data_IF_683939537445
#
_entry.id   IF_683939537445
#
_cell.length_a   1.000
_cell.length_b   1.000
_cell.length_c   1.000
_cell.angle_alpha   90.00
_cell.angle_beta   90.00
_cell.angle_gamma   90.00
#
_symmetry.space_group_name_H-M   'P 1'
#
loop_
_entity.id
_entity.type
_entity.pdbx_description
1 polymer ?
#
# COMPACT_ATOMS: atom_id res chain seq x y z
N UNK A 1 -35.07 -82.64 35.42
CA UNK A 1 -36.49 -81.27 36.31
C UNK A 1 -35.96 -79.86 35.51
N UNK A 2 -36.56 -78.98 34.86
CA UNK A 2 -36.68 -78.16 34.32
C UNK A 2 -34.93 -76.98 33.93
N UNK A 3 -35.36 -76.86 32.45
CA UNK A 3 -34.56 -75.87 31.76
C UNK A 3 -34.79 -74.48 32.06
N UNK A 4 -33.64 -73.45 32.01
CA UNK A 4 -33.82 -72.27 31.64
C UNK A 4 -33.03 -71.87 30.62
N UNK A 5 -33.76 -71.43 29.91
CA UNK A 5 -33.40 -70.66 28.52
C UNK A 5 -32.39 -69.51 29.24
N UNK A 6 -31.59 -68.74 28.77
CA UNK A 6 -31.13 -67.78 28.26
C UNK A 6 -31.32 -66.94 26.69
N UNK A 7 -32.07 -65.97 26.75
CA UNK A 7 -32.55 -65.16 25.37
C UNK A 7 -30.92 -64.28 25.35
N UNK A 8 -30.37 -63.98 24.59
CA UNK A 8 -29.44 -63.19 24.41
C UNK A 8 -30.20 -61.62 23.72
N UNK A 9 -29.92 -60.94 24.23
CA UNK A 9 -30.35 -59.55 23.71
C UNK A 9 -28.77 -59.22 22.43
N UNK A 10 -29.70 -58.52 21.68
CA UNK A 10 -28.53 -58.33 20.43
C UNK A 10 -28.42 -56.29 20.63
N UNK A 11 -27.21 -56.31 20.96
CA UNK A 11 -26.98 -54.85 21.13
C UNK A 11 -26.36 -54.43 19.98
N UNK A 12 -27.36 -53.47 19.49
CA UNK A 12 -27.34 -52.50 18.55
C UNK A 12 -26.83 -51.59 18.51
N UNK A 13 -25.31 -51.55 18.50
CA UNK A 13 -24.66 -50.10 18.19
C UNK A 13 -24.62 -49.13 17.36
N UNK A 14 -25.01 -48.15 17.78
CA UNK A 14 -25.28 -47.18 16.93
C UNK A 14 -24.27 -46.57 16.11
N UNK A 15 -23.79 -46.67 14.84
CA UNK A 15 -22.69 -46.56 14.36
C UNK A 15 -22.39 -44.34 14.65
N UNK A 16 -21.99 -43.99 15.21
CA UNK A 16 -22.16 -42.41 15.21
C UNK A 16 -21.02 -42.18 13.63
N UNK A 17 -22.45 -41.14 12.96
CA UNK A 17 -21.79 -40.58 11.91
C UNK A 17 -20.03 -39.56 12.37
N UNK A 18 -19.37 -39.46 11.26
CA UNK A 18 -18.55 -38.38 11.65
C UNK A 18 -18.55 -37.26 11.44
N UNK A 19 -19.03 -36.72 11.89
CA UNK A 19 -19.37 -35.07 11.92
C UNK A 19 -18.37 -34.36 11.00
N UNK A 20 -18.85 -34.11 9.95
CA UNK A 20 -18.22 -33.26 8.87
C UNK A 20 -17.04 -31.97 9.96
N UNK A 21 -16.14 -31.60 9.61
CA UNK A 21 -15.40 -30.32 10.12
C UNK A 21 -15.69 -30.39 8.73
N UNK A 22 -16.36 -28.67 8.73
CA UNK A 22 -16.65 -27.62 8.09
C UNK A 22 -15.61 -26.49 8.50
N UNK A 23 -14.49 -27.19 7.13
CA UNK A 23 -13.41 -26.11 7.06
C UNK A 23 -14.26 -25.00 6.24
N UNK A 24 -14.00 -23.76 7.65
CA UNK A 24 -14.29 -22.37 7.08
C UNK A 24 -13.09 -22.29 5.91
N UNK A 25 -13.88 -21.89 4.56
CA UNK A 25 -12.83 -21.86 3.83
C UNK A 25 -12.85 -20.04 4.01
N UNK A 26 -11.58 -19.85 4.52
CA UNK A 26 -10.85 -18.31 4.78
C UNK A 26 -11.34 -17.21 3.19
N UNK A 27 -12.41 -16.92 3.13
CA UNK A 27 -13.26 -15.80 1.88
C UNK A 27 -11.29 -15.22 1.56
N UNK A 28 -11.00 -15.06 0.65
CA UNK A 28 -9.85 -14.46 -0.28
C UNK A 28 -10.28 -13.27 -0.12
N UNK A 29 -9.20 -12.13 -0.75
CA UNK A 29 -9.36 -10.93 -0.89
C UNK A 29 -10.02 -10.58 -2.42
N UNK A 30 -9.91 -11.32 -3.16
CA UNK A 30 -10.78 -11.54 -4.47
C UNK A 30 -11.95 -11.45 -4.11
N UNK A 31 -12.18 -12.59 -3.72
CA UNK A 31 -13.93 -13.12 -3.39
C UNK A 31 -14.39 -12.15 -2.68
N UNK A 32 -13.90 -11.11 -1.34
CA UNK A 32 -14.43 -10.20 -0.28
C UNK A 32 -14.92 -8.90 -2.05
N UNK A 33 -13.64 -8.68 -2.66
CA UNK A 33 -13.74 -7.65 -3.47
C UNK A 33 -15.16 -8.00 -4.73
N UNK A 34 -15.33 -9.06 -4.49
CA UNK A 34 -16.06 -9.81 -5.80
C UNK A 34 -16.00 -10.42 -7.00
N UNK A 35 -14.53 -10.29 -6.90
CA UNK A 35 -14.01 -11.53 -7.89
C UNK A 35 -13.67 -12.77 -7.74
N UNK A 36 -13.55 -13.53 -8.74
CA UNK A 36 -13.15 -15.39 -8.76
C UNK A 36 -12.07 -15.46 -8.16
N UNK A 37 -11.79 -16.06 -7.81
CA UNK A 37 -10.44 -16.53 -6.81
C UNK A 37 -9.61 -16.82 -7.24
N UNK A 38 -9.57 -16.52 -8.20
CA UNK A 38 -8.88 -17.10 -9.69
C UNK A 38 -8.02 -16.01 -10.30
N UNK A 39 -8.92 -14.76 -10.05
CA UNK A 39 -8.78 -13.29 -11.06
C UNK A 39 -7.08 -12.94 -10.20
N UNK A 40 -6.27 -11.92 -11.36
CA UNK A 40 -5.57 -11.45 -11.53
C UNK A 40 -6.02 -9.86 -10.91
N UNK A 41 -6.66 -9.11 -9.99
CA UNK A 41 -6.26 -8.17 -9.55
C UNK A 41 -4.93 -7.15 -9.60
N UNK A 42 -4.97 -6.24 -10.24
CA UNK A 42 -4.18 -5.30 -10.52
C UNK A 42 -3.88 -3.62 -9.82
N UNK A 43 -3.33 -3.02 -8.55
CA UNK A 43 -3.43 -2.01 -8.79
C UNK A 43 -2.18 -1.43 -8.87
N UNK A 44 -1.78 -0.06 -10.02
CA UNK A 44 -1.33 0.11 -10.69
C UNK A 44 -1.13 1.74 -9.55
N UNK A 45 0.04 2.14 -8.82
CA UNK A 45 0.17 3.00 -7.65
C UNK A 45 0.86 4.26 -7.83
N UNK A 46 0.74 5.55 -8.21
CA UNK A 46 1.66 6.22 -8.29
C UNK A 46 2.24 7.15 -7.05
N UNK A 47 3.41 7.38 -6.79
CA UNK A 47 3.86 7.54 -5.35
C UNK A 47 4.46 8.76 -5.77
N UNK A 48 4.38 9.76 -4.67
CA UNK A 48 4.76 11.06 -4.83
C UNK A 48 4.44 11.76 -5.35
N UNK A 49 2.97 12.00 -5.70
CA UNK A 49 1.76 12.97 -5.36
C UNK A 49 2.20 14.02 -4.88
N UNK A 50 2.63 15.34 -4.78
CA UNK A 50 2.82 16.30 -4.18
C UNK A 50 4.27 16.92 -3.95
N UNK A 51 4.97 16.29 -4.11
CA UNK A 51 6.86 16.06 -3.99
C UNK A 51 7.30 17.08 -4.92
N UNK A 52 6.93 17.43 -5.81
CA UNK A 52 6.74 18.68 -7.43
C UNK A 52 5.61 19.05 -7.99
N UNK A 53 6.20 20.14 -8.66
CA UNK A 53 4.94 20.27 -10.01
C UNK A 53 5.08 19.02 -10.83
N UNK A 54 6.53 19.05 -11.34
CA UNK A 54 6.43 18.00 -12.39
C UNK A 54 6.25 16.56 -12.09
N UNK A 55 5.93 16.06 -10.64
CA UNK A 55 4.96 15.08 -10.41
C UNK A 55 3.84 14.83 -10.13
N UNK A 56 3.14 16.16 -9.76
CA UNK A 56 1.71 16.24 -9.85
C UNK A 56 1.15 16.25 -11.66
N UNK A 57 1.66 16.90 -12.02
CA UNK A 57 1.50 16.88 -13.43
C UNK A 57 1.47 15.57 -13.93
N UNK A 58 2.77 14.61 -13.59
CA UNK A 58 3.05 13.66 -14.08
C UNK A 58 1.74 12.42 -13.65
N UNK A 59 1.40 12.89 -11.92
CA UNK A 59 0.46 11.50 -11.55
C UNK A 59 -0.51 11.61 -12.12
N UNK A 60 -1.19 12.95 -12.35
CA UNK A 60 -2.74 13.42 -12.89
C UNK A 60 -3.10 12.70 -14.51
N UNK A 61 -1.65 12.68 -14.65
CA UNK A 61 -1.56 12.25 -16.39
C UNK A 61 -1.61 10.90 -16.61
N UNK A 62 -0.82 10.37 -15.57
CA UNK A 62 -1.25 8.56 -15.27
C UNK A 62 -2.66 8.12 -14.84
N UNK A 63 -3.42 9.00 -13.83
CA UNK A 63 -4.29 8.48 -14.07
C UNK A 63 -5.36 9.20 -14.32
N UNK A 64 -5.48 9.73 -15.33
CA UNK A 64 -6.27 10.43 -16.13
C UNK A 64 -6.40 9.74 -17.77
N UNK A 65 -4.78 9.89 -18.19
CA UNK A 65 -4.69 9.25 -19.33
C UNK A 65 -3.78 8.00 -19.68
N UNK A 66 -3.97 7.70 -18.37
CA UNK A 66 -2.49 6.24 -18.68
C UNK A 66 -3.25 4.87 -17.42
N UNK A 67 -2.88 3.83 -17.34
CA UNK A 67 -3.17 3.01 -16.60
C UNK A 67 -3.05 2.80 -14.92
N UNK A 68 -2.67 4.20 -14.18
CA UNK A 68 -2.55 4.42 -13.10
C UNK A 68 -4.01 4.18 -12.71
N UNK A 69 -4.36 3.63 -11.71
CA UNK A 69 -5.72 3.40 -10.65
C UNK A 69 -5.37 3.86 -9.23
N UNK A 70 -4.66 4.57 -8.58
CA UNK A 70 -4.65 5.46 -7.42
C UNK A 70 -3.58 6.30 -7.58
N UNK A 71 -2.96 7.01 -6.46
CA UNK A 71 -1.90 7.96 -6.18
C UNK A 71 -1.48 8.24 -4.75
N UNK A 72 -0.71 8.37 -3.99
CA UNK A 72 -0.76 8.74 -2.99
C UNK A 72 0.48 10.08 -2.35
N UNK A 73 -0.57 11.10 -1.80
CA UNK A 73 0.43 12.15 -1.16
C UNK A 73 0.99 12.82 -0.46
N UNK A 74 2.46 13.42 -0.37
CA UNK A 74 3.00 13.11 0.46
C UNK A 74 2.98 14.82 0.80
N UNK A 75 1.74 14.90 1.88
CA UNK A 75 1.32 16.12 2.38
C UNK A 75 2.70 16.98 3.27
N UNK A 76 3.53 17.02 3.27
CA UNK A 76 4.48 17.48 3.93
C UNK A 76 5.54 18.75 3.04
N UNK A 77 5.67 18.09 1.60
CA UNK A 77 5.89 18.14 0.59
C UNK A 77 5.12 19.74 0.03
N UNK A 78 6.33 20.34 -0.52
CA UNK A 78 6.02 22.42 -0.82
C UNK A 78 4.89 22.36 -2.18
N UNK A 79 4.58 21.26 -2.79
CA UNK A 79 3.29 20.83 -4.13
C UNK A 79 2.36 20.34 -3.68
N UNK A 80 2.13 19.43 -1.99
CA UNK A 80 1.30 19.07 -1.95
C UNK A 80 -0.66 19.79 -1.72
N UNK A 81 -0.38 20.83 -1.51
CA UNK A 81 -1.61 21.97 -1.62
C UNK A 81 -1.82 22.09 -3.00
N UNK A 82 -1.50 22.22 -3.89
CA UNK A 82 -1.36 22.30 -5.34
C UNK A 82 -1.97 21.05 -5.83
N UNK A 83 -1.34 19.64 -5.16
CA UNK A 83 -2.10 18.53 -5.53
C UNK A 83 -3.60 17.95 -5.42
N UNK A 84 -3.61 18.79 -4.23
CA UNK A 84 -5.03 18.36 -3.45
C UNK A 84 -6.36 19.50 -4.27
N UNK A 85 -5.72 20.69 -4.63
CA UNK A 85 -6.31 21.47 -5.34
C UNK A 85 -7.26 21.42 -6.53
N UNK A 86 -5.90 20.43 -7.42
CA UNK A 86 -6.01 19.64 -8.41
C UNK A 86 -6.94 18.42 -8.70
N UNK A 87 -7.11 17.94 -7.58
CA UNK A 87 -7.60 16.48 -7.42
C UNK A 87 -9.52 16.31 -7.96
N UNK A 88 -9.61 15.33 -8.85
CA UNK A 88 -10.89 15.50 -9.56
C UNK A 88 -11.67 14.61 -8.24
N UNK A 89 -13.17 14.72 -8.20
CA UNK A 89 -14.07 13.91 -7.52
C UNK A 89 -13.87 12.62 -8.44
N UNK A 90 -13.19 11.43 -7.71
CA UNK A 90 -13.22 10.15 -7.78
C UNK A 90 -11.80 9.49 -8.03
N UNK A 91 -10.75 10.52 -8.27
CA UNK A 91 -9.58 10.21 -7.70
C UNK A 91 -9.42 9.60 -6.53
N UNK A 92 -8.43 8.13 -7.05
CA UNK A 92 -8.33 7.04 -6.07
C UNK A 92 -7.20 7.66 -5.16
N UNK A 93 -6.91 8.47 -4.09
CA UNK A 93 -5.81 9.20 -3.42
C UNK A 93 -5.87 8.97 -2.11
N UNK A 94 -4.58 8.64 -1.82
CA UNK A 94 -4.03 7.63 -0.16
C UNK A 94 -3.36 9.05 0.12
N UNK A 95 -2.81 8.90 1.25
CA UNK A 95 -1.47 9.41 2.11
C UNK A 95 -0.45 8.98 1.77
N UNK A 96 0.60 9.33 1.14
CA UNK A 96 1.92 8.78 1.36
C UNK A 96 2.91 9.20 2.91
N UNK A 97 2.65 8.58 3.51
CA UNK A 97 2.75 8.88 5.25
C UNK A 97 4.63 9.10 5.06
N UNK A 98 4.78 10.46 5.44
CA UNK A 98 6.19 10.66 4.61
C UNK A 98 7.17 11.22 6.53
N UNK A 99 8.04 10.65 6.38
CA UNK A 99 8.75 10.97 7.87
C UNK A 99 10.45 10.95 7.24
N UNK A 100 10.96 10.81 6.05
CA UNK A 100 12.20 10.90 5.32
C UNK A 100 11.88 12.49 4.70
N UNK A 101 13.15 12.91 4.10
CA UNK A 101 13.68 13.92 3.42
C UNK A 101 14.64 13.10 2.57
N UNK A 102 15.00 12.93 1.69
CA UNK A 102 16.46 12.48 1.22
C UNK A 102 17.13 13.10 0.41
N UNK A 103 16.53 14.46 -0.29
CA UNK A 103 17.34 14.88 -1.54
C UNK A 103 18.18 15.79 -0.61
N UNK A 104 19.15 16.38 -1.47
CA UNK A 104 20.28 17.10 -1.35
C UNK A 104 20.11 18.48 -0.92
N UNK A 105 19.36 19.37 -1.88
CA UNK A 105 18.77 20.51 -2.15
C UNK A 105 17.19 20.80 -1.69
N UNK A 106 16.36 19.87 -1.78
CA UNK A 106 15.30 20.11 -1.81
C UNK A 106 14.47 18.95 -0.73
N UNK A 107 14.12 19.62 0.08
CA UNK A 107 14.08 19.16 1.82
C UNK A 107 12.56 19.63 2.63
N UNK A 108 11.69 18.82 2.68
CA UNK A 108 10.31 19.51 3.59
C UNK A 108 10.66 18.68 4.84
N UNK A 109 9.75 18.82 5.82
CA UNK A 109 10.16 18.29 7.32
C UNK A 109 8.55 18.34 8.25
N UNK A 110 8.42 18.47 8.90
CA UNK A 110 7.42 17.97 10.13
C UNK A 110 6.39 18.93 9.69
N UNK A 111 4.88 18.48 9.54
CA UNK A 111 3.85 19.33 9.45
C UNK A 111 3.06 19.96 11.00
N UNK A 112 3.81 19.22 12.54
CA UNK A 112 3.42 19.26 13.49
C UNK A 112 4.89 19.83 14.38
N UNK A 113 4.72 19.77 15.70
CA UNK A 113 6.20 20.20 16.52
C UNK A 113 6.90 19.26 16.69
N UNK A 114 7.66 18.12 15.78
CA UNK A 114 8.23 16.98 16.26
C UNK A 114 9.82 17.36 16.28
N UNK A 115 10.29 17.35 17.17
CA UNK A 115 11.74 17.76 17.48
C UNK A 115 12.15 16.59 17.11
N UNK A 116 12.16 15.44 17.73
CA UNK A 116 13.02 14.33 17.38
C UNK A 116 12.90 13.47 15.75
N UNK A 117 11.80 14.38 14.98
CA UNK A 117 11.33 14.08 13.68
C UNK A 117 12.33 15.10 12.62
N UNK A 118 13.21 15.98 13.58
CA UNK A 118 13.98 16.91 12.46
C UNK A 118 15.30 16.66 12.43
N UNK A 119 15.74 17.09 11.53
CA UNK A 119 17.52 16.93 11.51
C UNK A 119 18.12 18.42 12.07
N UNK A 120 19.43 18.23 11.91
CA UNK A 120 19.86 19.36 12.51
C UNK A 120 19.78 20.85 11.12
N UNK A 121 19.00 20.40 10.32
CA UNK A 121 18.76 21.33 8.99
C UNK A 121 17.37 21.77 8.81
N UNK A 122 16.64 21.33 9.70
CA UNK A 122 15.32 21.79 10.17
C UNK A 122 14.15 20.98 9.22
N UNK A 123 14.78 19.98 8.31
CA UNK A 123 13.63 18.88 7.79
C UNK A 123 13.66 17.57 8.21
N UNK A 124 12.97 16.51 7.97
CA UNK A 124 13.08 15.66 7.97
C UNK A 124 14.61 14.85 7.77
N UNK A 125 14.90 13.67 8.62
CA UNK A 125 16.20 13.04 9.09
C UNK A 125 15.99 12.30 7.05
N UNK A 126 17.49 12.06 6.68
CA UNK A 126 17.67 11.92 5.45
C UNK A 126 17.53 10.24 4.97
N UNK A 127 17.78 9.51 5.97
CA UNK A 127 18.18 8.33 5.87
C UNK A 127 17.17 7.63 6.73
N UNK A 128 16.71 6.33 6.75
CA UNK A 128 16.42 5.78 7.46
C UNK A 128 16.57 5.36 8.66
N UNK A 129 17.97 4.99 8.91
CA UNK A 129 18.86 4.89 10.51
C UNK A 129 18.95 6.02 11.02
N UNK A 130 19.03 7.49 10.49
CA UNK A 130 18.70 8.17 11.13
C UNK A 130 17.49 8.94 11.99
N UNK A 131 16.40 8.36 11.15
CA UNK A 131 15.05 8.27 11.70
C UNK A 131 14.66 7.51 12.59
N UNK A 132 15.09 6.04 13.19
CA UNK A 132 15.16 4.76 13.40
C UNK A 132 15.58 5.02 14.91
N UNK A 133 16.93 5.96 14.94
CA UNK A 133 17.78 5.84 15.86
C UNK A 133 17.26 7.28 16.77
N UNK A 134 16.57 8.09 16.45
CA UNK A 134 16.47 9.62 17.10
C UNK A 134 14.44 9.55 17.28
N UNK A 135 14.00 8.83 16.30
CA UNK A 135 12.52 9.49 16.28
C UNK A 135 11.72 8.98 17.69
N UNK A 136 10.79 9.63 18.30
CA UNK A 136 10.02 9.66 19.41
C UNK A 136 8.43 8.88 18.56
N UNK A 137 8.20 7.26 19.42
CA UNK A 137 6.78 7.06 18.54
C UNK A 137 5.61 7.78 18.64
N UNK A 138 5.65 8.58 19.79
CA UNK A 138 4.47 9.20 19.80
C UNK A 138 4.69 10.36 19.01
N UNK A 139 5.71 11.16 19.00
CA UNK A 139 5.81 12.13 17.85
C UNK A 139 5.75 11.52 16.49
N UNK A 140 5.82 10.31 16.18
CA UNK A 140 5.54 9.96 14.81
C UNK A 140 4.25 9.27 14.65
N UNK A 141 3.16 9.15 15.87
CA UNK A 141 2.03 9.28 15.68
C UNK A 141 1.37 10.47 15.81
N UNK A 142 1.64 11.23 16.21
CA UNK A 142 1.59 12.91 15.80
C UNK A 142 1.42 13.49 14.51
N UNK A 143 2.85 13.17 14.35
CA UNK A 143 2.95 13.72 12.81
C UNK A 143 2.08 13.13 11.69
N UNK A 144 2.13 11.52 11.70
CA UNK A 144 1.48 10.58 10.55
C UNK A 144 -0.14 11.16 10.60
N UNK A 145 -0.89 10.86 11.80
CA UNK A 145 -2.01 11.43 12.15
C UNK A 145 -2.20 12.88 11.45
N UNK A 146 -1.26 14.39 11.86
CA UNK A 146 -1.55 15.42 11.46
C UNK A 146 -1.31 15.36 9.69
N UNK A 147 -0.64 14.23 8.95
CA UNK A 147 -0.95 14.24 7.50
C UNK A 147 -1.94 13.73 6.82
N UNK A 148 -2.53 12.91 7.65
CA UNK A 148 -3.70 12.17 7.45
C UNK A 148 -5.20 13.23 7.23
N UNK A 149 -5.13 13.73 8.70
CA UNK A 149 -6.31 14.65 9.09
C UNK A 149 -6.05 15.84 8.03
N UNK A 150 -4.77 16.63 7.65
CA UNK A 150 -4.63 17.45 6.71
C UNK A 150 -4.75 16.99 5.37
N UNK A 151 -4.78 16.21 4.66
CA UNK A 151 -4.80 15.61 3.59
C UNK A 151 -6.68 16.16 3.71
N UNK A 152 -7.57 15.22 4.79
CA UNK A 152 -8.83 14.84 4.39
C UNK A 152 -9.57 16.91 4.62
N UNK A 153 -8.52 17.41 5.97
CA UNK A 153 -9.35 19.20 6.00
C UNK A 153 -8.82 19.61 4.01
N UNK A 154 -8.17 19.26 3.56
CA UNK A 154 -7.83 19.78 1.94
C UNK A 154 -9.13 19.20 1.04
N UNK A 155 -9.86 18.12 1.34
CA UNK A 155 -10.88 17.61 0.63
C UNK A 155 -10.08 16.20 -0.10
N UNK A 156 -9.45 15.78 0.26
CA UNK A 156 -8.88 14.65 -0.50
C UNK A 156 -10.15 13.49 0.26
N UNK A 157 -10.57 12.88 -0.35
CA UNK A 157 -11.42 11.36 -0.18
C UNK A 157 -10.22 10.07 0.18
N UNK A 158 -9.44 10.37 1.38
CA UNK A 158 -8.58 9.28 1.71
C UNK A 158 -8.56 7.89 1.24
N UNK A 159 -8.19 7.08 0.66
CA UNK A 159 -8.83 5.69 0.07
C UNK A 159 -7.55 4.64 0.76
N UNK A 160 -6.32 5.62 1.13
CA UNK A 160 -5.91 4.35 2.24
C UNK A 160 -4.32 5.04 2.62
N UNK A 161 -3.48 4.44 2.80
CA UNK A 161 -2.26 4.79 3.28
C UNK A 161 -0.74 3.88 3.16
N UNK A 162 0.26 4.63 2.74
CA UNK A 162 1.01 4.00 1.86
C UNK A 162 2.91 4.82 2.66
N UNK A 163 3.56 4.18 3.05
CA UNK A 163 4.54 4.63 3.44
C UNK A 163 5.82 5.08 2.59
N UNK A 164 6.24 6.27 2.81
CA UNK A 164 7.33 6.68 2.17
C UNK A 164 8.59 6.44 2.55
N UNK A 165 9.44 5.54 1.37
CA UNK A 165 10.51 4.51 1.87
C UNK A 165 10.59 3.72 2.80
N UNK A 166 9.57 2.69 3.06
CA UNK A 166 8.83 1.66 3.87
C UNK A 166 9.42 2.49 5.06
N UNK A 167 9.69 3.37 5.46
CA UNK A 167 9.97 3.79 7.17
C UNK A 167 9.30 3.16 8.04
N UNK A 168 7.85 3.33 8.36
CA UNK A 168 7.27 3.09 9.49
C UNK A 168 6.91 1.18 9.10
N UNK A 169 7.35 0.73 8.10
CA UNK A 169 6.98 -1.00 8.15
C UNK A 169 8.12 -1.81 8.93
N UNK A 170 9.05 -1.45 8.61
CA UNK A 170 10.48 -2.53 8.91
C UNK A 170 10.96 -2.33 10.41
N UNK A 171 9.98 -1.34 11.06
CA UNK A 171 10.78 -1.49 12.63
C UNK A 171 8.90 -1.54 13.59
N UNK A 172 9.10 -2.49 14.71
CA UNK A 172 7.98 -3.10 15.19
C UNK A 172 7.02 -1.47 15.87
N UNK A 173 8.15 -1.17 16.82
CA UNK A 173 7.16 0.29 17.16
C UNK A 173 6.79 1.64 16.44
N UNK A 174 7.45 1.69 15.03
CA UNK A 174 6.80 2.99 14.06
C UNK A 174 5.72 1.39 13.23
N UNK A 175 5.25 -0.17 13.29
CA UNK A 175 4.43 -1.04 12.36
C UNK A 175 3.50 -0.40 13.35
N UNK A 176 3.50 -0.20 14.77
CA UNK A 176 2.30 -0.20 15.68
C UNK A 176 1.38 1.15 15.50
N UNK A 177 1.88 2.01 15.06
CA UNK A 177 1.59 3.14 15.54
C UNK A 177 1.14 3.53 13.03
N UNK A 178 1.71 2.40 12.40
CA UNK A 178 1.05 2.54 11.25
C UNK A 178 -0.19 1.75 11.55
N UNK A 179 -0.29 0.85 12.01
CA UNK A 179 -1.66 0.10 12.42
C UNK A 179 -2.63 0.55 13.09
N UNK A 180 -2.04 1.30 14.04
CA UNK A 180 -3.18 2.21 14.65
C UNK A 180 -3.86 3.37 13.84
N UNK A 181 -2.77 3.81 12.95
CA UNK A 181 -3.55 4.76 11.81
C UNK A 181 -4.56 4.08 11.20
N UNK A 182 -4.08 2.67 10.60
CA UNK A 182 -5.23 2.32 10.15
C UNK A 182 -6.53 1.91 10.35
N UNK A 183 -6.57 1.44 11.56
CA UNK A 183 -7.52 0.83 12.27
C UNK A 183 -8.50 2.41 12.31
N UNK A 184 -7.63 3.41 13.33
CA UNK A 184 -8.41 4.76 13.41
C UNK A 184 -9.57 5.12 12.08
N UNK A 185 -8.78 4.95 11.31
CA UNK A 185 -9.26 6.32 9.96
C UNK A 185 -9.97 5.08 8.78
N UNK A 186 -9.94 3.49 9.32
CA UNK A 186 -10.57 1.93 8.53
C UNK A 186 -9.79 2.76 7.31
N UNK A 187 -8.54 2.99 6.82
CA UNK A 187 -7.71 2.49 5.43
C UNK A 187 -7.22 1.56 5.89
N UNK A 188 -7.54 0.88 4.21
CA UNK A 188 -6.12 0.01 3.91
C UNK A 188 -5.07 0.37 3.86
N UNK A 189 -4.05 -0.40 3.67
CA UNK A 189 -2.43 0.06 3.31
C UNK A 189 -1.48 -0.79 2.48
N UNK A 190 -0.68 0.05 2.32
CA UNK A 190 0.65 -1.05 1.41
C UNK A 190 1.22 -1.53 2.68
N UNK A 191 1.62 -2.99 2.31
CA UNK A 191 2.46 -4.02 2.62
C UNK A 191 3.37 -4.53 2.05
N UNK A 192 4.86 -4.81 2.91
CA UNK A 192 5.86 -4.86 1.98
C UNK A 192 5.94 -6.61 1.77
N UNK A 193 6.10 -7.63 0.55
CA UNK A 193 6.32 -9.12 0.91
C UNK A 193 6.24 -9.66 1.85
N UNK A 194 6.14 -11.06 1.63
CA UNK A 194 5.62 -11.75 3.32
C UNK A 194 7.29 -11.98 3.16
N UNK A 195 8.72 -12.24 2.07
CA UNK A 195 9.96 -12.18 2.36
C UNK A 195 10.48 -11.10 2.83
N UNK A 196 9.98 -9.97 2.49
CA UNK A 196 10.46 -8.76 3.57
C UNK A 196 10.23 -9.15 5.08
N UNK A 197 9.29 -9.52 5.37
CA UNK A 197 8.51 -9.80 6.55
C UNK A 197 10.20 -10.86 7.67
N UNK A 198 9.78 -11.61 6.79
CA UNK A 198 10.99 -12.86 7.25
C UNK A 198 12.26 -11.93 7.35
N UNK A 199 12.74 -11.30 6.66
CA UNK A 199 14.02 -10.46 6.57
C UNK A 199 13.88 -9.56 7.87
N UNK A 200 12.71 -8.75 7.81
CA UNK A 200 12.56 -7.96 8.88
C UNK A 200 12.34 -8.41 10.33
N UNK A 201 12.29 -9.59 10.55
CA UNK A 201 12.48 -10.54 11.92
C UNK A 201 10.83 -10.49 12.50
N UNK A 202 9.84 -10.03 12.03
CA UNK A 202 8.79 -9.52 12.75
C UNK A 202 7.74 -9.73 11.87
N UNK A 203 6.32 -10.69 11.57
CA UNK A 203 5.22 -10.90 10.81
C UNK A 203 4.24 -9.72 10.34
N UNK A 204 4.37 -8.75 10.15
CA UNK A 204 3.75 -7.42 9.97
C UNK A 204 2.41 -7.34 9.17
N UNK A 205 2.45 -8.37 7.94
CA UNK A 205 1.31 -9.11 7.39
C UNK A 205 -0.12 -9.92 8.66
N UNK A 206 0.62 -10.46 9.18
CA UNK A 206 -0.43 -11.18 10.50
C UNK A 206 -0.48 -10.52 11.46
N UNK A 207 0.37 -9.22 11.80
CA UNK A 207 -0.63 -8.40 12.76
C UNK A 207 -1.65 -7.48 12.18
N UNK A 208 -1.20 -6.77 11.31
CA UNK A 208 -1.68 -6.23 10.40
C UNK A 208 -3.61 -7.15 9.54
N UNK A 209 -3.66 -8.15 9.72
CA UNK A 209 -4.18 -9.44 9.32
C UNK A 209 -5.61 -9.20 10.90
N UNK A 210 -4.92 -9.36 11.93
CA UNK A 210 -5.56 -9.98 13.58
C UNK A 210 -6.01 -9.07 13.66
N UNK A 211 -5.48 -7.57 13.44
CA UNK A 211 -6.07 -5.95 13.49
C UNK A 211 -7.52 -6.10 12.44
N UNK A 212 -7.69 -6.64 11.42
CA UNK A 212 -8.55 -6.79 10.82
C UNK A 212 -8.16 -5.46 9.35
N UNK A 213 -7.14 -5.19 9.22
CA UNK A 213 -6.57 -4.32 8.27
C UNK A 213 -6.80 -4.60 7.14
N UNK A 214 -7.12 -4.05 6.27
CA UNK A 214 -7.02 -4.63 4.26
C UNK A 214 -5.69 -4.05 3.86
N UNK A 215 -4.81 -5.23 3.09
CA UNK A 215 -4.13 -4.77 2.29
C UNK A 215 -3.79 -5.67 1.12
N UNK A 216 -2.94 -5.18 0.06
CA UNK A 216 -2.63 -5.92 -1.07
C UNK A 216 -2.34 -8.05 -0.92
N UNK A 217 -2.56 -8.77 -0.77
CA UNK A 217 -1.82 -9.57 -1.48
C UNK A 217 -0.39 -10.26 -1.38
N UNK A 218 -0.14 -9.00 -2.89
CA UNK A 218 1.15 -8.91 -3.40
C UNK A 218 2.08 -7.86 -3.02
N UNK A 219 3.13 -7.13 -3.25
CA UNK A 219 3.77 -5.57 -3.56
C UNK A 219 5.15 -6.42 -3.98
N UNK A 220 5.11 -5.54 -5.60
CA UNK A 220 6.30 -5.61 -6.43
C UNK A 220 7.04 -4.39 -5.24
N UNK A 221 8.46 -4.95 -4.88
CA UNK A 221 9.50 -4.34 -4.10
C UNK A 221 10.48 -4.11 -4.83
N UNK A 222 10.56 -3.27 -6.00
CA UNK A 222 12.13 -3.35 -6.63
C UNK A 222 11.98 -1.56 -6.40
N UNK A 223 12.97 -1.09 -5.80
CA UNK A 223 13.05 0.50 -5.77
C UNK A 223 13.49 1.41 -6.54
N UNK A 224 13.99 0.69 -7.51
CA UNK A 224 14.46 0.91 -8.67
C UNK A 224 13.82 1.69 -9.55
N UNK A 225 13.05 3.06 -9.23
CA UNK A 225 12.43 3.91 -10.30
C UNK A 225 13.02 3.77 -11.42
N UNK A 226 11.79 4.13 -12.76
CA UNK A 226 12.29 3.79 -13.90
C UNK A 226 12.75 2.79 -14.95
N UNK A 227 12.55 1.33 -13.97
CA UNK A 227 12.90 0.26 -14.40
C UNK A 227 11.54 -0.32 -15.37
N UNK A 228 11.03 -0.31 -16.76
CA UNK A 228 10.75 -0.48 -17.84
C UNK A 228 10.20 -1.87 -17.39
N UNK A 229 11.65 -2.63 -17.37
CA UNK A 229 11.76 -3.86 -17.53
C UNK A 229 10.68 -4.70 -16.17
N UNK A 230 11.57 -3.94 -15.10
CA UNK A 230 10.56 -4.37 -13.87
C UNK A 230 8.95 -4.67 -13.66
N UNK A 231 8.52 -3.37 -14.14
CA UNK A 231 7.13 -3.70 -14.34
C UNK A 231 6.40 -4.49 -15.31
N UNK A 232 7.03 -4.97 -16.64
CA UNK A 232 6.93 -6.29 -17.24
C UNK A 232 7.12 -7.41 -16.52
N UNK A 233 7.87 -7.78 -15.58
CA UNK A 233 8.27 -8.73 -15.09
C UNK A 233 7.56 -9.12 -14.02
N UNK A 234 6.92 -8.02 -13.28
CA UNK A 234 5.90 -8.09 -12.33
C UNK A 234 4.79 -8.36 -13.09
N UNK A 235 3.74 -7.85 -14.24
CA UNK A 235 3.09 -8.14 -14.88
C UNK A 235 3.00 -9.98 -15.14
N UNK A 236 4.18 -10.22 -16.00
CA UNK A 236 4.35 -11.96 -16.04
C UNK A 236 4.54 -12.72 -15.24
N UNK A 237 4.51 -12.42 -13.86
CA UNK A 237 4.74 -12.70 -13.37
C UNK A 237 3.62 -12.78 -12.06
N UNK A 238 2.22 -11.87 -12.21
CA UNK A 238 1.18 -12.28 -11.73
C UNK A 238 0.35 -13.61 -11.47
N UNK A 239 -0.22 -13.61 -10.26
CA UNK A 239 -0.35 -14.67 -8.99
C UNK A 239 -2.28 -14.18 -9.07
N UNK A 240 -2.78 -15.41 -8.77
CA UNK A 240 -4.44 -14.61 -8.39
C UNK A 240 -4.17 -14.20 -6.72
N UNK A 241 -5.13 -13.20 -6.87
CA UNK A 241 -5.09 -12.31 -5.48
C UNK A 241 -4.72 -10.53 -6.27
N UNK A 242 -5.00 -10.13 -5.27
CA UNK A 242 -4.34 -8.31 -5.49
C UNK A 242 -2.94 -8.43 -5.50
N UNK A 243 -2.44 -7.83 -6.85
CA UNK A 243 -0.65 -7.14 -6.74
C UNK A 243 -0.80 -5.68 -7.07
N UNK A 244 0.21 -5.10 -5.92
CA UNK A 244 0.10 -3.44 -6.11
C UNK A 244 1.71 -3.73 -6.81
N UNK A 245 1.64 -2.33 -7.78
CA UNK A 245 2.81 -2.45 -8.38
C UNK A 245 2.75 -0.79 -7.99
N UNK A 246 3.96 0.07 -7.93
CA UNK A 246 3.93 1.35 -7.87
C UNK A 246 5.16 1.61 -9.15
N UNK A 247 4.55 3.22 -9.18
CA UNK A 247 5.40 4.09 -9.86
C UNK A 247 5.47 5.24 -9.81
N UNK A 248 6.61 5.91 -9.87
CA UNK A 248 7.23 7.77 -9.98
C UNK A 248 7.06 8.64 -10.83
N UNK A 249 5.98 8.95 -11.81
CA UNK A 249 5.54 9.01 -12.52
C UNK A 249 5.83 10.74 -12.75
N UNK A 250 6.78 11.68 -13.24
CA UNK A 250 7.19 12.98 -13.70
C UNK A 250 7.07 13.29 -15.23
N UNK A 251 7.09 14.67 -15.40
CA UNK A 251 7.43 15.24 -16.30
C UNK A 251 8.97 16.26 -16.62
N UNK A 252 9.19 15.88 -17.65
CA UNK A 252 10.94 16.57 -17.83
C UNK A 252 10.35 17.42 -17.60
N UNK A 253 11.63 18.04 -16.14
CA UNK A 253 11.60 19.61 -16.17
C UNK A 253 12.93 19.92 -15.56
N UNK A 254 13.78 21.48 -15.40
CA UNK A 254 14.45 22.07 -15.19
C UNK A 254 14.58 21.27 -13.28
N UNK A 255 13.12 21.56 -13.23
CA UNK A 255 12.97 21.32 -11.36
C UNK A 255 12.91 19.59 -10.81
N UNK A 256 12.64 18.78 -11.83
CA UNK A 256 12.98 17.66 -11.30
C UNK A 256 14.00 16.53 -11.71
N UNK A 257 14.80 17.63 -12.63
CA UNK A 257 16.13 17.23 -12.59
C UNK A 257 16.99 17.65 -11.31
N UNK A 258 16.80 18.66 -11.06
CA UNK A 258 17.75 19.14 -9.88
C UNK A 258 17.15 18.89 -8.52
N UNK A 259 15.78 18.55 -8.77
CA UNK A 259 15.40 17.98 -7.08
C UNK A 259 15.80 16.11 -7.10
N UNK A 260 15.77 15.55 -8.38
CA UNK A 260 16.06 13.91 -8.24
C UNK A 260 16.95 13.45 -8.96
N UNK A 261 18.33 14.63 -9.80
CA UNK A 261 19.30 13.77 -9.90
C UNK A 261 19.19 12.94 -11.06
N UNK A 262 20.30 11.87 -10.82
CA UNK A 262 19.78 11.00 -11.89
C UNK A 262 18.92 9.45 -11.47
N UNK A 263 17.71 9.52 -10.65
CA UNK A 263 17.00 9.39 -10.84
C UNK A 263 15.59 10.11 -11.80
N UNK A 264 15.77 11.53 -12.04
CA UNK A 264 14.71 12.00 -13.25
C UNK A 264 14.89 11.27 -14.21
N UNK A 265 15.88 10.70 -14.99
CA UNK A 265 15.43 10.00 -15.94
C UNK A 265 14.43 8.76 -15.83
N UNK A 266 14.41 7.96 -14.37
CA UNK A 266 13.64 6.84 -14.41
C UNK A 266 12.04 7.63 -13.84
N UNK A 267 11.45 8.69 -13.52
CA UNK A 267 10.54 9.25 -13.54
C UNK A 267 9.80 9.53 -14.21
N UNK A 268 10.77 9.88 -15.47
CA UNK A 268 10.07 10.43 -16.37
C UNK A 268 9.87 8.78 -16.94
N UNK A 269 10.79 8.31 -17.38
CA UNK A 269 10.15 6.67 -18.02
C UNK A 269 9.13 6.15 -17.48
N UNK A 270 8.80 6.22 -16.51
CA UNK A 270 7.41 5.63 -15.14
C UNK A 270 6.44 6.30 -15.85
N UNK A 271 6.39 7.90 -16.30
CA UNK A 271 5.41 8.36 -16.79
C UNK A 271 5.04 7.71 -18.15
N UNK A 272 6.34 7.60 -19.05
CA UNK A 272 5.92 7.32 -20.60
C UNK A 272 5.46 5.85 -20.41
N UNK A 273 5.88 5.13 -19.28
CA UNK A 273 5.72 3.62 -19.59
C UNK A 273 3.79 3.80 -18.96
N UNK A 274 3.58 4.49 -18.40
CA UNK A 274 1.77 3.97 -17.23
C UNK A 274 1.08 5.35 -18.72
N UNK A 275 1.14 5.19 -19.68
CA UNK A 275 0.47 6.28 -20.82
C UNK A 275 0.94 5.56 -22.05
N UNK A 276 1.47 4.31 -21.66
CA UNK A 276 1.90 3.58 -22.86
C UNK A 276 0.94 2.89 -23.71
N UNK A 277 0.37 2.46 -24.66
CA UNK A 277 -0.12 1.31 -25.17
C UNK A 277 0.36 -0.06 -24.63
N UNK A 278 2.00 0.29 -24.94
CA UNK A 278 2.77 -1.49 -24.64
C UNK A 278 2.13 -2.06 -23.42
N UNK A 279 1.93 -0.73 -22.58
CA UNK A 279 1.39 -1.58 -20.80
C UNK A 279 0.32 -2.14 -20.66
N UNK A 280 -0.58 -1.03 -21.20
CA UNK A 280 -2.15 -2.01 -21.44
C UNK A 280 -2.45 -2.79 -22.42
N UNK A 281 -1.53 -3.20 -22.84
CA UNK A 281 -1.50 -4.97 -24.07
C UNK A 281 -0.62 -5.73 -23.25
N UNK A 282 0.50 -5.02 -22.14
CA UNK A 282 0.39 -6.69 -21.26
C UNK A 282 -0.48 -7.05 -20.27
N UNK A 283 -1.09 -6.20 -19.65
CA UNK A 283 -1.89 -5.97 -18.42
C UNK A 283 -3.04 -7.01 -19.20
N UNK A 284 -3.70 -6.88 -20.27
CA UNK A 284 -4.64 -7.44 -21.37
C UNK A 284 -4.23 -8.57 -21.42
N UNK A 285 -2.98 -9.26 -21.73
CA UNK A 285 -2.50 -10.55 -22.08
C UNK A 285 -2.51 -11.08 -20.84
N UNK A 286 -1.71 -10.65 -20.43
CA UNK A 286 -2.07 -11.11 -18.65
C UNK A 286 -3.11 -11.59 -18.20
N UNK A 287 -4.70 -11.06 -18.61
CA UNK A 287 -5.46 -11.03 -17.97
C UNK A 287 -5.79 -10.26 -16.82
N UNK A 288 -5.46 -9.42 -16.46
CA UNK A 288 -5.25 -8.59 -15.26
C UNK A 288 -6.58 -7.62 -15.49
N UNK A 289 -7.32 -7.72 -14.13
CA UNK A 289 -8.01 -6.95 -13.42
C UNK A 289 -7.62 -5.48 -12.84
N UNK A 290 -7.95 -4.42 -13.68
CA UNK A 290 -7.51 -3.22 -12.81
C UNK A 290 -7.92 -2.42 -11.62
N UNK A 291 -8.15 -2.35 -10.73
CA UNK A 291 -8.56 -2.38 -9.11
C UNK A 291 -7.58 -0.84 -8.30
N UNK A 292 -8.79 -0.22 -7.86
CA UNK A 292 -7.96 0.82 -6.85
C UNK A 292 -8.26 0.68 -5.30
N UNK A 293 -7.35 1.08 -4.48
CA UNK A 293 -7.39 1.15 -2.92
C UNK A 293 -8.35 1.40 -2.24
N UNK A 294 -9.76 2.68 -3.17
CA UNK A 294 -10.89 2.70 -2.93
C UNK A 294 -12.00 1.58 -2.74
N UNK A 295 -11.67 0.21 -3.47
CA UNK A 295 -12.32 -0.66 -3.43
C UNK A 295 -11.90 -1.69 -2.14
N UNK A 296 -10.71 -1.38 -1.54
CA UNK A 296 -10.17 -2.42 -0.45
C UNK A 296 -10.91 -1.26 0.54
N UNK A 297 -10.93 -0.04 0.50
CA UNK A 297 -11.33 0.61 1.85
C UNK A 297 -12.75 0.36 1.81
N UNK A 298 -13.78 0.11 0.57
CA UNK A 298 -15.24 0.08 0.75
C UNK A 298 -15.46 -1.31 1.67
N UNK A 299 -14.82 -2.72 1.12
CA UNK A 299 -14.38 -3.50 1.68
C UNK A 299 -14.18 -4.07 3.32
N UNK A 300 -13.07 -3.07 3.48
CA UNK A 300 -12.75 -2.90 4.86
C UNK A 300 -14.02 -2.14 5.69
N UNK A 301 -14.71 -1.18 5.47
CA UNK A 301 -15.30 -0.27 6.17
C UNK A 301 -16.74 -1.27 6.17
N UNK A 302 -17.01 -2.23 5.05
CA UNK A 302 -18.22 -3.40 5.49
C UNK A 302 -18.34 -3.94 6.29
#
# INVERSE_FOLDING_TARGET
MSACGARAEADTRDAAHPSAVRVSTVTTLAERLGYAVDSRLVILSCDDLGSSHASNVGVFRALHDGAATCASLMVPAAWARHAADSALPGDDIGVHLTLNSEHDSYRWGPVTRAPSLQSGEGGFPRTLEDLWEHADPAEVLRELRAQVERALVWGIDVTHLAPHLSAITLRPEFFDVYLELAAEYRLPIRLPSTITAEQAGFPFRRLAAEEGVVFPDHFDHDWRAGSKSRVFDAIERLTPGVTEIHVQPAIDTPEVRAIAGPSADGWIADLELVTSRELQSALDRAGAVMVGFRELRDVMRA
#
